data_IF_473838683725
#
_entry.id   IF_473838683725
#
_cell.length_a   1.000
_cell.length_b   1.000
_cell.length_c   1.000
_cell.angle_alpha   90.00
_cell.angle_beta   90.00
_cell.angle_gamma   90.00
#
_symmetry.space_group_name_H-M   'P 1'
#
loop_
_entity.id
_entity.type
_entity.pdbx_description
1 polymer ?
#
# COMPACT_ATOMS: atom_id res chain seq x y z
N UNK A 1 -6.89 -12.18 -19.33
CA UNK A 1 -6.14 -11.73 -18.65
C UNK A 1 -7.16 -10.78 -17.81
N UNK A 2 -6.86 -10.53 -16.40
CA UNK A 2 -7.62 -9.87 -15.68
C UNK A 2 -6.59 -8.59 -15.91
N UNK A 3 -7.70 -7.12 -16.70
CA UNK A 3 -7.05 -6.18 -17.08
C UNK A 3 -6.95 -5.18 -15.47
N UNK A 4 -6.18 -5.74 -14.64
CA UNK A 4 -5.63 -4.81 -13.56
C UNK A 4 -4.47 -4.11 -14.05
N UNK A 5 -4.95 -2.61 -13.35
CA UNK A 5 -4.34 -1.09 -13.67
C UNK A 5 -3.12 -1.10 -12.17
N UNK A 6 -3.85 -1.38 -10.86
CA UNK A 6 -2.75 -1.80 -9.81
C UNK A 6 -2.70 -3.14 -9.42
N UNK A 7 -1.50 -3.14 -8.80
CA UNK A 7 -1.61 -4.97 -8.69
C UNK A 7 -0.63 -4.51 -7.15
N UNK A 8 -0.83 -5.18 -6.17
CA UNK A 8 -0.07 -5.45 -4.95
C UNK A 8 0.41 -6.60 -4.78
N UNK A 9 1.78 -7.01 -4.76
CA UNK A 9 2.27 -7.85 -4.45
C UNK A 9 3.39 -7.72 -3.07
N UNK A 10 2.75 -9.05 -1.83
CA UNK A 10 3.57 -8.72 -0.26
C UNK A 10 3.81 -7.29 0.22
N UNK A 11 2.73 -6.79 0.18
CA UNK A 11 3.12 -5.16 0.34
C UNK A 11 3.01 -5.10 2.16
N UNK A 12 4.43 -4.60 2.15
CA UNK A 12 4.45 -4.23 4.13
C UNK A 12 4.93 -2.36 3.69
N UNK A 13 4.37 -2.60 5.29
CA UNK A 13 5.09 -0.71 5.46
C UNK A 13 5.12 -1.04 7.00
N UNK A 14 6.06 -0.19 7.22
CA UNK A 14 6.70 -0.12 8.84
C UNK A 14 7.16 1.48 8.74
N UNK A 15 6.89 1.94 10.06
CA UNK A 15 7.34 3.58 10.59
C UNK A 15 7.95 2.91 11.91
N UNK A 16 9.63 3.52 12.23
CA UNK A 16 10.21 3.50 13.42
C UNK A 16 9.48 4.91 14.18
N UNK A 17 9.28 4.27 15.18
CA UNK A 17 8.82 5.67 16.12
C UNK A 17 9.77 6.08 17.46
N UNK A 18 10.68 6.91 16.86
CA UNK A 18 11.90 7.48 17.52
C UNK A 18 10.99 8.32 18.77
N UNK A 19 10.57 7.45 19.89
CA UNK A 19 10.30 8.32 21.20
C UNK A 19 11.53 8.80 21.19
N UNK A 20 11.58 10.46 21.68
CA UNK A 20 12.34 11.18 21.96
C UNK A 20 13.76 10.97 23.30
N UNK A 21 14.76 11.44 23.73
CA UNK A 21 15.89 11.19 23.78
C UNK A 21 16.06 10.25 25.32
N UNK A 22 15.08 9.98 25.82
CA UNK A 22 14.66 9.03 26.58
C UNK A 22 14.24 7.95 26.59
N UNK A 23 13.59 7.45 25.22
CA UNK A 23 12.63 6.49 24.79
C UNK A 23 14.47 5.10 24.82
N UNK A 24 13.65 3.96 25.39
CA UNK A 24 14.34 3.24 25.48
C UNK A 24 14.53 1.50 24.87
N UNK A 25 13.75 2.13 23.47
CA UNK A 25 13.26 0.92 22.21
C UNK A 25 12.75 1.99 21.25
N UNK A 26 13.63 1.46 20.41
CA UNK A 26 13.23 1.35 18.64
C UNK A 26 12.18 0.84 18.46
N UNK A 27 10.70 1.42 18.34
CA UNK A 27 9.36 0.32 18.48
C UNK A 27 9.30 1.04 16.65
N UNK A 28 9.52 -0.58 15.99
CA UNK A 28 8.74 -0.55 14.75
C UNK A 28 7.24 -0.54 14.93
N UNK A 29 6.22 0.08 13.46
CA UNK A 29 5.40 -0.35 13.67
C UNK A 29 4.68 -1.07 12.69
N UNK A 30 3.56 -2.28 12.12
CA UNK A 30 3.95 -2.63 10.52
C UNK A 30 2.26 -1.58 10.70
N UNK A 31 2.47 -0.44 9.74
CA UNK A 31 1.09 -0.13 9.39
C UNK A 31 0.21 -0.67 8.19
N UNK A 32 1.19 -1.25 7.19
CA UNK A 32 0.79 -2.42 6.36
C UNK A 32 1.68 -3.78 6.44
N UNK A 33 0.71 -4.51 6.56
CA UNK A 33 1.16 -5.69 6.58
C UNK A 33 0.81 -6.97 6.02
N UNK A 34 1.81 -7.50 4.70
CA UNK A 34 1.41 -8.79 4.08
C UNK A 34 0.30 -8.40 2.72
N UNK A 35 -0.29 -7.13 2.67
CA UNK A 35 -1.58 -7.05 1.56
C UNK A 35 -1.11 -7.09 0.37
N UNK A 36 -1.78 -7.82 -0.40
CA UNK A 36 -1.56 -8.20 -1.98
C UNK A 36 -3.51 -8.38 -2.25
N UNK A 37 -3.17 -7.68 -3.28
CA UNK A 37 -4.64 -7.18 -4.34
C UNK A 37 -4.85 -7.15 -5.81
N UNK A 38 -5.32 -6.38 -6.25
CA UNK A 38 -5.85 -5.69 -7.83
C UNK A 38 -7.12 -4.98 -7.93
N UNK A 39 -6.70 -3.96 -8.31
CA UNK A 39 -7.19 -2.99 -8.80
C UNK A 39 -7.91 -3.20 -10.09
N UNK A 40 -8.71 -3.49 -10.76
CA UNK A 40 -9.63 -3.75 -11.77
C UNK A 40 -10.17 -2.41 -12.45
N UNK A 41 -9.68 -2.26 -13.86
CA UNK A 41 -10.69 -1.24 -14.56
C UNK A 41 -12.00 -1.38 -14.58
N UNK A 42 -12.40 0.05 -14.68
CA UNK A 42 -13.88 0.40 -14.51
C UNK A 42 -14.92 -0.02 -13.26
N UNK A 43 -13.67 -0.84 -12.38
CA UNK A 43 -14.76 -0.72 -11.14
C UNK A 43 -14.05 0.21 -9.70
N UNK A 44 -14.98 0.10 -8.97
CA UNK A 44 -14.91 1.06 -7.93
C UNK A 44 -14.78 0.17 -6.55
N UNK A 45 -13.79 0.53 -5.85
CA UNK A 45 -13.02 -0.29 -4.63
C UNK A 45 -13.44 0.48 -3.30
N UNK A 46 -13.92 0.21 -2.49
CA UNK A 46 -14.03 0.92 -0.77
C UNK A 46 -13.34 0.07 -0.09
N UNK A 47 -12.07 0.74 0.41
CA UNK A 47 -11.44 1.04 1.78
C UNK A 47 -11.59 0.83 3.44
N UNK A 48 -12.15 0.18 3.46
CA UNK A 48 -12.98 0.41 4.86
C UNK A 48 -12.32 -0.65 6.63
N UNK A 49 -12.44 -0.33 7.81
CA UNK A 49 -12.08 -1.13 8.91
C UNK A 49 -11.94 0.34 9.98
N UNK A 50 -11.52 -0.16 10.45
CA UNK A 50 -11.35 0.61 12.03
C UNK A 50 -10.37 1.61 12.07
N UNK A 51 -10.18 2.87 12.83
CA UNK A 51 -9.22 3.86 13.03
C UNK A 51 -7.79 3.07 13.50
N UNK A 52 -6.81 3.00 12.35
CA UNK A 52 -5.55 2.83 12.45
C UNK A 52 -5.31 1.52 12.34
N UNK A 53 -5.93 1.03 11.31
CA UNK A 53 -5.77 -0.44 10.69
C UNK A 53 -4.90 -0.28 9.35
N UNK A 54 -4.34 0.69 8.97
CA UNK A 54 -3.73 0.87 7.57
C UNK A 54 -3.99 1.22 6.43
N UNK A 55 -5.29 1.97 6.94
CA UNK A 55 -6.52 2.46 5.11
C UNK A 55 -5.66 3.23 4.98
N UNK A 56 -5.15 4.37 5.36
CA UNK A 56 -4.84 5.59 4.74
C UNK A 56 -3.48 5.20 3.85
N UNK A 57 -2.48 4.66 5.29
CA UNK A 57 -1.20 4.08 4.43
C UNK A 57 -1.27 3.51 3.29
N UNK A 58 -2.10 2.36 3.40
CA UNK A 58 -2.20 1.77 1.70
C UNK A 58 -2.21 2.12 1.00
N UNK A 59 -3.71 3.25 1.05
CA UNK A 59 -3.87 4.37 -0.33
C UNK A 59 -2.66 5.49 -0.56
N UNK A 60 -1.78 5.85 0.48
CA UNK A 60 -1.00 6.35 0.53
C UNK A 60 0.16 5.90 -0.48
N UNK A 61 0.50 4.48 -0.04
CA UNK A 61 1.48 3.42 -0.82
C UNK A 61 1.17 3.44 -2.25
N UNK A 62 -0.14 3.41 -2.52
CA UNK A 62 -0.68 2.98 -4.03
C UNK A 62 -1.00 4.40 -4.89
N UNK A 63 -0.64 5.73 -4.43
CA UNK A 63 -0.11 6.41 -5.33
C UNK A 63 1.35 7.14 -5.26
N UNK A 64 1.78 6.24 -4.85
CA UNK A 64 3.49 6.31 -4.24
C UNK A 64 3.97 7.46 -3.58
N UNK A 65 3.05 7.78 -2.72
CA UNK A 65 3.25 8.92 -1.83
C UNK A 65 4.17 8.48 -0.64
N UNK A 66 4.18 7.42 -0.14
CA UNK A 66 5.30 6.58 0.26
C UNK A 66 5.79 5.27 -0.30
N UNK A 67 7.05 5.51 -0.08
CA UNK A 67 8.09 3.93 -0.55
C UNK A 67 7.42 2.54 0.11
N UNK A 68 7.05 1.22 -0.09
CA UNK A 68 6.70 0.03 0.82
C UNK A 68 8.03 0.00 1.20
N UNK A 69 8.39 -0.60 2.66
CA UNK A 69 9.13 -1.23 3.63
C UNK A 69 9.83 -2.68 2.57
N UNK A 70 8.73 -3.20 1.90
CA UNK A 70 9.03 -4.97 1.15
C UNK A 70 7.41 -5.07 -0.01
N UNK A 71 8.27 -5.89 -0.63
CA UNK A 71 7.11 -5.89 -1.86
C UNK A 71 6.73 -4.71 -2.73
N UNK A 72 5.79 -4.88 -3.69
CA UNK A 72 5.71 -4.19 -4.89
C UNK A 72 4.48 -3.53 -4.80
N UNK A 73 4.21 -2.52 -5.60
CA UNK A 73 3.17 -1.81 -6.59
C UNK A 73 3.52 -1.99 -7.76
N UNK A 74 2.61 -2.68 -8.68
CA UNK A 74 2.78 -2.85 -10.07
C UNK A 74 2.05 -1.71 -10.44
N UNK A 75 2.47 -1.24 -11.97
CA UNK A 75 1.08 -0.21 -12.49
C UNK A 75 1.07 -0.60 -13.71
N UNK A 76 0.32 -0.57 -14.58
CA UNK A 76 -0.26 -0.80 -16.25
C UNK A 76 -0.17 0.63 -16.37
N UNK A 77 0.52 0.71 -17.30
CA UNK A 77 0.98 1.79 -18.28
C UNK A 77 0.20 2.43 -19.16
N UNK A 78 -0.77 3.94 -19.14
CA UNK A 78 -1.64 4.26 -19.57
C UNK A 78 -1.94 3.63 -21.02
N UNK A 79 -0.98 3.51 -21.79
CA UNK A 79 -0.57 3.36 -23.09
C UNK A 79 -1.30 1.69 -23.19
N UNK A 80 -0.99 0.55 -22.89
CA UNK A 80 -1.12 -0.48 -22.30
C UNK A 80 -2.51 -0.78 -21.47
N UNK A 81 -3.29 0.28 -21.24
CA UNK A 81 -4.65 0.04 -20.37
C UNK A 81 -5.22 0.90 -21.61
N UNK A 82 -5.49 1.15 -23.15
CA UNK A 82 -6.27 1.20 -24.25
C UNK A 82 -6.27 0.16 -24.75
N UNK A 83 -6.81 -0.74 -24.60
CA UNK A 83 -7.18 -2.02 -25.76
C UNK A 83 -8.20 -2.51 -25.11
N UNK A 84 -9.49 -1.54 -25.98
CA UNK A 84 -10.74 -1.97 -26.24
C UNK A 84 -10.52 -2.41 -27.64
#
# INVERSE_FOLDING_TARGET
MSDGIIKTQHLYKTFNLEAGFFAKHDKTVYAVNDVSFTIERGKTYGLVGESGCGKTTTARLLVEMYKPTSGKVLYTPPDEAVQD
#
